data_IF_233611851909
#
_entry.id   IF_233611851909
#
_cell.length_a   1.000
_cell.length_b   1.000
_cell.length_c   1.000
_cell.angle_alpha   90.00
_cell.angle_beta   90.00
_cell.angle_gamma   90.00
#
_symmetry.space_group_name_H-M   'P 1'
#
loop_
_entity.id
_entity.type
_entity.pdbx_description
1 polymer ?
#
# COMPACT_ATOMS: atom_id res chain seq x y z
N UNK A 1 -6.23 2.77 -24.80
CA UNK A 1 -6.10 2.14 -23.54
C UNK A 1 -6.89 1.29 -23.71
N UNK A 2 -7.16 -0.04 -23.69
CA UNK A 2 -8.18 -0.47 -23.21
C UNK A 2 -9.56 -0.15 -22.46
N UNK A 3 -10.65 -0.08 -22.81
CA UNK A 3 -11.91 0.39 -22.14
C UNK A 3 -11.93 -0.34 -20.49
N UNK A 4 -11.70 -1.83 -20.78
CA UNK A 4 -11.70 -2.65 -19.74
C UNK A 4 -10.79 -2.23 -18.28
N UNK A 5 -9.30 -1.98 -18.92
CA UNK A 5 -8.29 -1.69 -18.55
C UNK A 5 -8.51 -0.45 -18.01
N UNK A 6 -9.25 0.74 -18.40
CA UNK A 6 -10.02 2.21 -17.56
C UNK A 6 -10.81 1.61 -16.19
N UNK A 7 -11.34 0.70 -16.89
CA UNK A 7 -12.79 0.28 -15.63
C UNK A 7 -12.36 -0.45 -14.80
N UNK A 8 -11.65 -1.23 -14.97
CA UNK A 8 -10.53 -1.85 -13.58
C UNK A 8 -9.88 -1.12 -12.94
N UNK A 9 -9.44 0.41 -13.60
CA UNK A 9 -8.36 0.62 -13.14
C UNK A 9 -9.47 1.78 -12.02
N UNK A 10 -10.75 2.56 -12.58
CA UNK A 10 -11.34 3.05 -12.11
C UNK A 10 -12.20 1.95 -10.56
N UNK A 11 -12.22 1.07 -10.63
CA UNK A 11 -12.60 0.15 -10.19
C UNK A 11 -11.81 -0.12 -8.78
N UNK A 12 -10.83 -0.25 -9.36
CA UNK A 12 -9.88 -0.22 -7.62
C UNK A 12 -9.75 1.28 -7.10
N UNK A 13 -9.86 2.69 -7.97
CA UNK A 13 -9.52 3.68 -7.26
C UNK A 13 -11.18 3.92 -6.31
N UNK A 14 -11.93 3.09 -6.73
CA UNK A 14 -13.49 2.83 -5.77
C UNK A 14 -13.44 2.31 -4.65
N UNK A 15 -12.60 0.91 -4.95
CA UNK A 15 -12.72 -0.04 -3.62
C UNK A 15 -11.29 0.58 -2.52
N UNK A 16 -10.52 0.98 -3.52
CA UNK A 16 -9.19 1.63 -2.53
C UNK A 16 -9.54 2.98 -1.46
N UNK A 17 -10.48 3.81 -2.31
CA UNK A 17 -11.16 4.99 -1.59
C UNK A 17 -12.01 4.95 -0.65
N UNK A 18 -12.83 3.42 -0.71
CA UNK A 18 -14.46 2.91 -0.20
C UNK A 18 -13.69 2.06 1.35
N UNK A 19 -12.35 1.57 1.14
CA UNK A 19 -12.44 0.80 2.32
C UNK A 19 -11.30 1.60 2.90
N UNK A 20 -10.72 2.80 2.02
CA UNK A 20 -10.23 3.74 3.66
C UNK A 20 -10.84 4.22 4.16
N UNK A 21 -12.16 5.02 3.80
CA UNK A 21 -13.06 5.41 4.25
C UNK A 21 -13.91 4.77 5.58
N UNK A 22 -13.89 3.25 5.50
CA UNK A 22 -13.98 2.55 6.22
C UNK A 22 -13.22 2.39 7.33
N UNK A 23 -11.68 1.73 6.59
CA UNK A 23 -10.71 2.03 8.14
C UNK A 23 -10.61 2.97 8.89
N UNK A 24 -11.06 4.78 8.11
CA UNK A 24 -10.99 5.77 9.25
C UNK A 24 -12.07 5.75 9.95
N UNK A 25 -13.07 4.86 10.07
CA UNK A 25 -14.11 5.11 10.56
C UNK A 25 -14.11 4.19 11.81
N UNK A 26 -13.36 2.96 11.42
CA UNK A 26 -13.43 2.19 12.39
C UNK A 26 -13.00 2.57 13.90
N UNK A 27 -13.70 1.76 15.04
CA UNK A 27 -12.76 1.89 16.58
C UNK A 27 -12.13 1.30 16.84
N UNK A 28 -11.48 0.53 16.23
CA UNK A 28 -10.46 -0.80 16.12
C UNK A 28 -9.52 -0.69 14.91
N UNK A 29 -8.65 -0.12 14.28
CA UNK A 29 -8.17 -0.16 13.18
C UNK A 29 -7.50 -1.45 13.04
N UNK A 30 -6.70 -1.68 14.06
CA UNK A 30 -6.15 -2.78 13.62
C UNK A 30 -6.43 -3.91 13.78
N UNK A 31 -7.84 -4.21 14.54
CA UNK A 31 -8.50 -5.23 14.59
C UNK A 31 -9.44 -5.50 13.26
N UNK A 32 -10.36 -4.18 13.22
CA UNK A 32 -10.74 -3.61 10.90
C UNK A 32 -9.77 -4.36 10.08
N UNK A 33 -8.45 -4.09 10.17
CA UNK A 33 -7.50 -4.68 9.46
C UNK A 33 -7.55 -5.80 9.11
N UNK A 34 -6.97 -6.32 10.34
CA UNK A 34 -7.10 -7.91 10.16
C UNK A 34 -7.83 -8.68 9.87
N UNK A 35 -9.20 -8.05 10.55
CA UNK A 35 -10.84 -9.01 9.43
C UNK A 35 -10.81 -8.61 8.33
N UNK A 36 -10.74 -7.49 8.27
CA UNK A 36 -10.95 -7.45 6.55
C UNK A 36 -9.78 -7.88 5.52
N UNK A 37 -8.87 -7.97 6.10
CA UNK A 37 -7.60 -9.23 5.23
C UNK A 37 -7.84 -10.72 5.33
N UNK A 38 -8.37 -11.12 6.27
CA UNK A 38 -8.75 -12.29 6.28
C UNK A 38 -10.02 -12.02 5.09
N UNK A 39 -11.31 -11.46 5.42
CA UNK A 39 -12.52 -11.17 4.38
C UNK A 39 -11.68 -11.38 3.26
N UNK A 40 -11.14 -10.34 2.27
CA UNK A 40 -10.48 -10.04 1.29
C UNK A 40 -9.78 -11.66 1.09
N UNK A 41 -9.06 -12.10 1.53
CA UNK A 41 -8.54 -13.70 1.40
C UNK A 41 -9.83 -14.70 1.22
N UNK A 42 -10.34 -14.30 1.42
CA UNK A 42 -11.96 -15.71 1.74
C UNK A 42 -12.50 -14.99 0.59
N UNK A 43 -12.81 -13.77 -0.01
CA UNK A 43 -13.41 -13.74 -1.22
C UNK A 43 -12.83 -14.11 -2.55
N UNK A 44 -11.29 -14.20 -2.38
CA UNK A 44 -10.22 -14.31 -3.57
C UNK A 44 -10.43 -15.93 -3.83
N UNK A 45 -10.18 -16.51 -2.61
CA UNK A 45 -10.17 -17.91 -2.61
C UNK A 45 -11.14 -18.90 -3.80
N UNK A 46 -11.96 -18.71 -3.89
CA UNK A 46 -13.25 -19.40 -4.79
C UNK A 46 -12.53 -19.13 -6.31
N UNK A 47 -12.40 -17.94 -6.39
CA UNK A 47 -12.39 -17.46 -7.95
C UNK A 47 -10.85 -17.88 -8.35
N UNK A 48 -10.24 -17.60 -7.22
CA UNK A 48 -8.40 -18.66 -7.36
C UNK A 48 -8.51 -19.84 -7.85
N UNK A 49 -9.16 -20.43 -6.85
CA UNK A 49 -9.59 -21.80 -7.39
C UNK A 49 -10.05 -22.43 -8.81
N UNK A 50 -10.74 -21.53 -9.14
CA UNK A 50 -11.81 -21.60 -10.24
C UNK A 50 -10.62 -21.00 -11.22
N UNK A 51 -9.26 -20.13 -11.53
CA UNK A 51 -9.11 -19.79 -12.96
C UNK A 51 -7.36 -20.09 -11.85
N UNK A 52 -7.37 -20.99 -11.18
CA UNK A 52 -5.62 -21.54 -10.87
C UNK A 52 -4.33 -21.71 -12.04
N UNK A 53 -3.95 -20.58 -12.04
CA UNK A 53 -2.27 -21.04 -12.93
C UNK A 53 -1.12 -20.40 -11.79
N UNK A 54 -0.39 -21.23 -11.65
CA UNK A 54 0.98 -20.71 -10.84
C UNK A 54 2.00 -21.60 -11.25
N UNK A 55 3.15 -20.66 -12.21
CA UNK A 55 4.43 -21.41 -12.73
C UNK A 55 5.09 -21.28 -10.78
N UNK A 56 6.77 -22.29 -11.24
CA UNK A 56 7.13 -22.50 -10.58
C UNK A 56 8.05 -20.76 -10.13
N UNK A 57 7.78 -20.36 -11.86
CA UNK A 57 8.85 -18.79 -11.81
C UNK A 57 8.21 -17.73 -10.98
N UNK A 58 7.43 -17.98 -10.69
CA UNK A 58 6.17 -17.21 -10.08
C UNK A 58 6.27 -16.75 -8.59
N UNK A 59 6.85 -17.98 -7.98
CA UNK A 59 6.94 -18.41 -6.46
C UNK A 59 8.18 -17.38 -5.99
N UNK A 60 9.68 -17.14 -6.52
CA UNK A 60 10.46 -15.74 -5.86
C UNK A 60 9.26 -14.31 -5.81
N UNK A 61 9.03 -14.10 -7.14
CA UNK A 61 8.20 -12.62 -7.31
C UNK A 61 7.12 -12.40 -6.09
N UNK A 62 6.31 -13.81 -6.02
CA UNK A 62 4.91 -13.64 -5.11
C UNK A 62 5.42 -13.85 -3.67
N UNK A 63 6.52 -14.08 -3.05
CA UNK A 63 7.16 -14.26 -1.82
C UNK A 63 7.54 -13.05 -1.92
N UNK A 64 8.65 -11.95 -2.34
CA UNK A 64 9.49 -11.10 -2.36
C UNK A 64 8.08 -9.98 -2.17
N UNK A 65 7.09 -10.04 -3.07
CA UNK A 65 6.34 -9.13 -2.80
C UNK A 65 5.40 -8.98 -1.59
N UNK A 66 5.02 -10.11 -1.32
CA UNK A 66 4.83 -10.31 0.22
C UNK A 66 5.28 -9.47 1.34
N UNK A 67 6.34 -10.35 0.93
CA UNK A 67 7.38 -9.73 2.56
C UNK A 67 7.67 -7.96 2.61
N UNK A 68 7.92 -7.55 1.11
CA UNK A 68 7.68 -5.81 0.99
C UNK A 68 6.52 -5.51 1.85
N UNK A 69 4.99 -6.34 0.90
CA UNK A 69 3.85 -5.55 1.82
C UNK A 69 3.87 -5.78 3.21
N UNK A 70 4.58 -7.33 4.02
CA UNK A 70 4.87 -7.00 5.49
C UNK A 70 5.57 -5.94 5.97
N UNK A 71 6.90 -5.58 5.09
CA UNK A 71 7.75 -4.33 5.59
C UNK A 71 6.72 -2.95 5.41
N UNK A 72 5.97 -3.11 4.59
CA UNK A 72 5.09 -1.85 4.20
C UNK A 72 3.80 -1.59 5.27
N UNK A 73 3.42 -2.47 6.25
CA UNK A 73 2.53 -2.36 6.81
C UNK A 73 3.06 -2.01 8.16
N UNK A 74 4.02 -2.64 8.55
CA UNK A 74 5.04 -2.22 9.56
C UNK A 74 5.74 -0.55 9.74
N UNK A 75 6.61 -0.16 8.50
CA UNK A 75 6.83 0.98 8.11
C UNK A 75 6.03 2.04 8.38
N UNK A 76 4.74 1.42 7.73
CA UNK A 76 3.78 2.43 7.33
C UNK A 76 3.14 2.91 9.23
N UNK A 77 2.86 1.75 9.86
CA UNK A 77 2.16 1.98 11.54
C UNK A 77 3.41 2.88 12.05
N UNK A 78 5.13 2.62 11.91
CA UNK A 78 5.74 2.91 12.92
C UNK A 78 5.97 4.71 12.15
N UNK A 79 5.66 4.78 11.10
CA UNK A 79 5.46 6.29 10.41
C UNK A 79 4.48 6.78 11.16
N UNK A 80 3.39 6.80 11.20
CA UNK A 80 2.05 7.21 12.01
C UNK A 80 2.37 7.05 13.39
N UNK A 81 3.09 6.70 14.38
CA UNK A 81 3.61 6.50 15.28
C UNK A 81 4.37 7.89 15.82
N UNK A 82 5.05 8.13 14.59
CA UNK A 82 6.06 9.31 14.49
C UNK A 82 5.82 11.06 13.87
N UNK A 83 4.82 10.89 13.09
CA UNK A 83 4.31 12.02 12.10
C UNK A 83 3.05 11.69 11.81
N UNK A 84 2.60 13.21 11.71
CA UNK A 84 1.04 13.32 11.10
C UNK A 84 0.77 12.41 9.96
N UNK A 85 -0.29 11.97 9.71
CA UNK A 85 -1.00 11.98 8.90
C UNK A 85 -1.07 12.34 7.67
N UNK A 86 -0.94 13.71 7.44
CA UNK A 86 -1.02 14.54 6.96
C UNK A 86 0.10 15.02 6.00
N UNK A 87 1.27 14.48 6.70
CA UNK A 87 2.71 14.36 6.10
C UNK A 87 3.27 12.79 5.46
N UNK A 88 2.88 12.11 6.40
CA UNK A 88 3.12 10.72 5.60
C UNK A 88 2.52 10.20 4.66
N UNK A 89 0.90 10.32 4.38
CA UNK A 89 0.21 9.75 3.52
C UNK A 89 0.65 10.72 2.23
N UNK A 90 0.82 11.71 1.94
CA UNK A 90 1.36 12.47 0.48
C UNK A 90 2.90 11.80 0.66
N UNK A 91 3.97 11.90 0.78
CA UNK A 91 4.98 11.44 1.03
C UNK A 91 5.01 9.99 0.30
N UNK A 92 4.53 9.22 1.01
CA UNK A 92 4.51 7.81 0.93
C UNK A 92 3.37 7.40 -0.13
N UNK A 93 2.57 8.51 -0.62
CA UNK A 93 2.05 7.95 -1.96
C UNK A 93 2.52 8.88 -3.19
N UNK A 94 2.64 9.83 -3.08
CA UNK A 94 3.06 10.83 -3.91
C UNK A 94 4.28 10.51 -4.33
N UNK A 95 5.73 9.71 -3.83
CA UNK A 95 6.91 9.26 -4.15
C UNK A 95 6.78 8.51 -4.65
N UNK A 96 5.85 7.38 -4.66
CA UNK A 96 5.67 6.19 -5.04
C UNK A 96 5.65 6.21 -6.62
N UNK A 97 4.80 6.38 -7.48
CA UNK A 97 5.09 6.32 -8.77
C UNK A 97 5.86 6.76 -9.46
N UNK A 98 6.74 7.45 -8.42
CA UNK A 98 7.91 8.20 -9.72
C UNK A 98 9.30 7.26 -9.35
N UNK A 99 9.28 6.58 -7.72
CA UNK A 99 10.66 5.54 -7.53
C UNK A 99 10.20 4.48 -8.60
N UNK A 100 8.44 3.91 -8.82
CA UNK A 100 8.10 2.76 -9.66
C UNK A 100 8.50 3.24 -11.32
N UNK A 101 8.44 4.45 -11.74
CA UNK A 101 8.74 5.00 -13.21
C UNK A 101 10.58 4.46 -13.16
N UNK A 102 11.42 5.12 -11.93
CA UNK A 102 12.40 5.02 -12.26
C UNK A 102 13.01 3.46 -11.96
N UNK A 103 12.41 2.18 -11.01
CA UNK A 103 12.54 0.96 -11.22
C UNK A 103 12.25 0.65 -12.52
N UNK A 104 11.17 0.96 -13.25
CA UNK A 104 10.83 0.05 -14.56
C UNK A 104 11.20 0.71 -15.65
N UNK A 105 12.09 1.48 -15.74
CA UNK A 105 13.23 2.11 -16.66
C UNK A 105 14.40 1.72 -16.02
N UNK A 106 14.84 1.02 -15.31
CA UNK A 106 16.14 0.53 -14.75
C UNK A 106 16.46 -0.76 -14.53
N UNK A 107 15.31 -1.60 -14.46
CA UNK A 107 14.96 -3.35 -13.81
C UNK A 107 14.02 -3.81 -15.06
N UNK A 108 13.09 -3.14 -15.74
CA UNK A 108 12.36 -3.41 -16.41
C UNK A 108 12.52 -3.38 -18.11
N UNK A 109 13.80 -1.83 -18.30
CA UNK A 109 14.21 -1.43 -19.27
C UNK A 109 12.72 -0.56 -20.49
N UNK A 110 11.54 -0.12 -19.45
CA UNK A 110 10.87 0.74 -20.01
C UNK A 110 11.13 1.41 -20.05
N UNK A 111 10.98 2.42 -21.88
CA UNK A 111 11.53 3.95 -22.28
C UNK A 111 9.99 4.44 -22.27
N UNK A 112 9.67 5.32 -21.55
CA UNK A 112 8.55 6.31 -21.59
C UNK A 112 8.51 6.97 -22.59
N UNK A 113 7.68 7.72 -23.12
CA UNK A 113 7.77 8.93 -23.30
C UNK A 113 7.67 10.09 -22.60
N UNK A 114 8.15 11.26 -23.09
CA UNK A 114 8.41 12.57 -22.33
C UNK A 114 7.08 12.89 -22.36
N UNK A 115 5.84 13.29 -22.75
CA UNK A 115 4.34 13.09 -21.89
C UNK A 115 3.76 11.93 -20.91
N UNK A 116 4.55 10.90 -20.97
CA UNK A 116 4.29 10.16 -20.14
C UNK A 116 4.71 10.04 -18.41
N UNK A 117 6.33 10.40 -18.89
CA UNK A 117 7.14 10.97 -17.57
C UNK A 117 6.63 12.30 -16.89
N UNK A 118 6.11 13.25 -17.76
CA UNK A 118 5.90 14.58 -17.13
C UNK A 118 4.45 14.27 -16.75
N UNK A 119 2.90 13.39 -17.28
CA UNK A 119 2.41 13.00 -16.37
C UNK A 119 2.72 12.24 -15.11
N UNK A 120 3.44 11.21 -14.71
CA UNK A 120 4.07 11.05 -13.79
C UNK A 120 4.15 11.85 -12.44
N UNK A 121 5.50 12.64 -12.93
CA UNK A 121 5.67 13.66 -12.08
C UNK A 121 4.32 14.59 -11.73
N UNK A 122 3.95 14.99 -12.96
CA UNK A 122 2.67 16.10 -12.33
C UNK A 122 1.77 15.19 -11.72
N UNK A 123 1.30 14.22 -11.84
CA UNK A 123 -0.02 13.38 -10.72
C UNK A 123 0.95 13.34 -9.12
N UNK A 124 2.51 12.94 -8.99
CA UNK A 124 3.12 12.97 -7.52
C UNK A 124 3.27 14.35 -7.23
N UNK A 125 3.64 15.40 -7.94
CA UNK A 125 3.34 16.50 -7.38
C UNK A 125 2.11 17.09 -6.99
N UNK A 126 0.74 16.80 -7.63
CA UNK A 126 0.04 17.10 -7.49
C UNK A 126 -0.74 16.29 -5.37
N UNK A 127 -0.17 15.49 -6.04
CA UNK A 127 -0.65 14.60 -4.53
C UNK A 127 0.07 14.83 -3.26
N UNK A 128 1.48 15.51 -3.71
CA UNK A 128 2.73 15.89 -2.66
C UNK A 128 1.62 17.33 -2.31
N UNK A 129 1.48 18.24 -2.89
CA UNK A 129 0.41 19.61 -2.75
C UNK A 129 -0.51 19.28 -2.02
N UNK A 130 -1.43 18.29 -1.70
CA UNK A 130 -2.77 17.99 -0.92
C UNK A 130 -2.57 18.20 0.21
N UNK A 131 -1.38 18.61 0.66
CA UNK A 131 -0.97 19.25 2.12
C UNK A 131 -1.22 20.47 2.22
N UNK A 132 -1.00 21.15 1.07
CA UNK A 132 -0.91 22.76 0.50
C UNK A 132 0.78 23.28 0.20
N UNK A 133 0.49 23.97 0.15
CA UNK A 133 2.41 25.13 0.18
C UNK A 133 2.37 25.83 1.17
N UNK A 134 1.39 25.89 2.65
CA UNK A 134 1.72 26.43 3.59
C UNK A 134 2.08 25.80 4.77
N UNK A 135 3.39 26.54 4.76
CA UNK A 135 4.44 26.53 5.87
C UNK A 135 4.40 25.22 7.32
N UNK A 136 5.75 25.08 7.25
CA UNK A 136 5.63 24.08 8.13
C UNK A 136 4.80 24.19 9.97
N UNK A 137 4.47 24.80 9.80
CA UNK A 137 3.07 24.99 11.13
C UNK A 137 1.72 25.56 11.21
N UNK A 138 1.35 25.58 10.13
CA UNK A 138 -0.25 25.92 9.42
C UNK A 138 -1.35 24.98 9.16
N UNK A 139 -1.36 23.86 9.58
CA UNK A 139 -2.77 23.29 9.80
C UNK A 139 -3.13 23.44 11.07
N UNK A 140 -4.27 24.25 10.89
CA UNK A 140 -5.02 24.57 12.25
C UNK A 140 -4.92 23.24 13.19
N UNK A 141 -4.92 23.78 14.66
CA UNK A 141 -4.80 23.09 15.91
C UNK A 141 -5.95 22.41 16.84
N UNK A 142 -6.72 21.53 15.54
CA UNK A 142 -7.73 21.24 15.39
C UNK A 142 -8.38 20.43 15.21
N UNK A 143 -7.44 19.34 14.94
CA UNK A 143 -7.50 18.00 15.35
C UNK A 143 -7.07 17.55 15.72
N UNK A 144 -7.08 17.02 16.84
CA UNK A 144 -5.79 16.31 17.86
C UNK A 144 -5.16 15.41 17.69
N UNK A 145 -3.63 15.07 18.40
CA UNK A 145 -2.99 13.92 18.64
C UNK A 145 -1.83 13.33 17.80
N UNK A 146 -1.03 14.10 17.74
CA UNK A 146 0.19 14.42 17.41
C UNK A 146 1.10 14.81 18.01
N UNK A 147 1.30 13.92 19.06
CA UNK A 147 2.45 14.49 20.18
C UNK A 147 4.10 14.49 20.09
N UNK A 148 4.42 14.07 18.42
CA UNK A 148 5.69 14.24 18.38
C UNK A 148 6.37 15.59 18.19
N UNK A 149 7.60 15.66 18.91
CA UNK A 149 8.32 16.42 18.87
C UNK A 149 8.89 16.94 17.66
N UNK A 150 9.54 17.69 17.07
CA UNK A 150 9.70 18.05 15.61
C UNK A 150 10.80 17.73 14.80
N UNK A 151 11.93 16.81 16.26
CA UNK A 151 12.87 15.65 15.52
C UNK A 151 12.25 14.45 15.17
N UNK A 152 10.99 14.32 15.77
CA UNK A 152 10.42 12.65 15.72
C UNK A 152 9.52 12.87 14.17
N UNK A 153 9.00 14.17 13.58
CA UNK A 153 8.52 14.56 12.12
C UNK A 153 9.53 13.98 11.42
N UNK A 154 10.81 14.10 11.05
CA UNK A 154 11.81 14.20 10.41
C UNK A 154 12.30 13.02 10.25
N UNK A 155 12.43 11.80 11.25
CA UNK A 155 12.09 10.65 11.31
C UNK A 155 10.95 9.63 10.97
N UNK A 156 9.95 9.94 10.90
CA UNK A 156 8.54 9.71 10.21
C UNK A 156 8.40 9.91 8.91
N UNK A 157 9.22 11.17 8.24
CA UNK A 157 9.66 11.44 6.78
C UNK A 157 9.92 10.54 6.18
N UNK A 158 11.25 10.26 6.85
CA UNK A 158 12.00 9.15 6.36
C UNK A 158 11.19 7.62 6.35
N UNK A 159 11.01 7.44 7.34
CA UNK A 159 9.71 6.11 7.04
C UNK A 159 8.70 6.27 6.27
N UNK A 160 8.01 7.19 6.08
CA UNK A 160 7.19 7.18 4.69
C UNK A 160 7.93 7.28 3.22
N UNK A 161 9.18 7.87 3.35
CA UNK A 161 10.47 7.37 2.23
C UNK A 161 10.37 5.88 1.57
N UNK A 162 10.72 5.26 3.01
CA UNK A 162 10.66 3.86 3.17
C UNK A 162 9.58 3.18 2.54
N UNK A 163 8.32 3.51 2.92
CA UNK A 163 7.10 3.21 2.51
C UNK A 163 7.09 3.57 0.67
N UNK A 164 7.22 4.62 0.69
CA UNK A 164 7.24 4.59 -0.89
C UNK A 164 8.18 3.72 -1.93
N UNK A 165 9.41 3.48 -1.33
CA UNK A 165 10.11 2.42 -2.02
C UNK A 165 9.53 0.54 -1.95
N UNK A 166 9.19 0.25 -0.65
CA UNK A 166 8.24 -0.58 -0.45
C UNK A 166 7.02 -0.80 -1.40
N UNK A 167 6.18 0.24 -1.32
CA UNK A 167 5.31 0.12 -2.58
C UNK A 167 5.82 -0.02 -4.48
N UNK A 168 6.90 0.83 -4.21
CA UNK A 168 7.23 0.67 -5.56
C UNK A 168 8.03 -0.59 -5.93
N UNK A 169 9.04 -1.13 -5.03
CA UNK A 169 9.26 -2.49 -4.80
C UNK A 169 8.33 -3.82 -5.30
N UNK A 170 7.21 -3.67 -4.57
CA UNK A 170 6.27 -5.10 -4.95
C UNK A 170 5.36 -4.67 -6.37
N UNK A 171 5.17 -3.87 -6.09
CA UNK A 171 5.27 -3.34 -7.61
C UNK A 171 5.97 -3.22 -8.79
N UNK A 172 6.95 -3.29 -9.01
CA UNK A 172 7.73 -3.75 -9.78
C UNK A 172 7.71 -5.04 -9.95
N UNK A 173 7.94 -5.56 -9.05
CA UNK A 173 8.22 -7.29 -8.76
C UNK A 173 7.16 -8.13 -9.09
N UNK A 174 5.75 -7.89 -8.57
CA UNK A 174 4.25 -8.39 -8.81
C UNK A 174 3.69 -8.02 -10.58
N UNK A 175 4.49 -6.90 -11.63
CA UNK A 175 4.58 -7.18 -13.08
C UNK A 175 4.72 -8.12 -13.08
N UNK A 176 6.11 -8.21 -12.86
CA UNK A 176 6.89 -9.55 -13.29
C UNK A 176 6.33 -10.67 -13.31
N UNK A 177 6.16 -11.42 -11.97
CA UNK A 177 5.11 -12.36 -11.43
C UNK A 177 4.36 -12.76 -12.05
N UNK A 178 3.34 -11.80 -12.15
CA UNK A 178 2.19 -12.23 -12.75
C UNK A 178 2.07 -12.24 -14.79
N UNK A 179 3.16 -11.89 -14.95
CA UNK A 179 3.22 -13.01 -16.05
C UNK A 179 3.51 -14.48 -16.59
N UNK A 180 3.82 -14.82 -14.86
CA UNK A 180 3.91 -16.62 -15.04
C UNK A 180 2.42 -17.31 -14.15
N UNK A 181 1.94 -16.22 -13.79
CA UNK A 181 0.65 -16.31 -12.80
C UNK A 181 -0.32 -16.29 -12.85
N UNK A 182 -2.00 -16.77 -12.94
CA UNK A 182 -2.63 -16.21 -13.10
C UNK A 182 -3.17 -14.97 -11.70
N UNK A 183 -4.01 -13.67 -12.28
CA UNK A 183 -3.88 -12.34 -10.70
C UNK A 183 -4.23 -13.34 -9.77
N UNK A 184 -5.67 -14.00 -9.78
CA UNK A 184 -6.31 -14.02 -8.60
C UNK A 184 -5.02 -15.01 -7.87
N UNK A 185 -4.32 -16.43 -8.05
CA UNK A 185 -3.71 -17.32 -7.35
C UNK A 185 -2.51 -16.40 -6.83
N UNK A 186 -1.78 -15.49 -8.06
CA UNK A 186 -0.74 -14.80 -7.40
C UNK A 186 -1.48 -13.92 -5.92
N UNK A 187 -2.25 -12.97 -6.45
CA UNK A 187 -3.02 -12.44 -5.57
C UNK A 187 -3.59 -13.30 -4.06
N UNK A 188 -4.14 -14.41 -4.12
CA UNK A 188 -4.15 -15.33 -3.00
C UNK A 188 -3.10 -15.71 -1.77
N UNK A 189 -1.47 -16.07 -2.89
CA UNK A 189 -0.44 -16.20 -2.15
C UNK A 189 0.18 -14.87 -1.71
N UNK A 190 0.06 -14.05 -2.33
CA UNK A 190 0.89 -12.45 -1.89
C UNK A 190 -0.07 -12.11 -1.21
N UNK A 191 -1.43 -12.26 -0.39
CA UNK A 191 -2.07 -11.54 0.12
C UNK A 191 -2.05 -12.45 1.53
N UNK A 192 -1.14 -13.82 1.33
CA UNK A 192 -1.34 -14.81 2.60
C UNK A 192 -0.41 -14.29 3.61
N UNK A 193 0.83 -13.82 2.96
CA UNK A 193 1.77 -13.37 3.88
C UNK A 193 1.22 -12.23 4.75
N UNK A 194 0.72 -11.46 4.28
CA UNK A 194 0.80 -9.94 5.49
C UNK A 194 -0.14 -10.70 6.06
N UNK A 195 -1.32 -11.06 5.61
CA UNK A 195 -2.69 -11.61 6.27
C UNK A 195 -2.33 -12.53 7.26
N UNK A 196 -1.50 -13.79 7.06
CA UNK A 196 -0.56 -14.37 8.55
C UNK A 196 -0.11 -13.56 9.24
N UNK A 197 1.13 -12.78 9.16
CA UNK A 197 1.95 -11.95 9.24
C UNK A 197 1.25 -11.01 10.95
N UNK A 198 -0.07 -10.09 10.18
CA UNK A 198 -0.56 -9.50 10.47
C UNK A 198 -1.40 -9.60 11.84
N UNK A 199 -2.47 -10.95 11.31
CA UNK A 199 -3.54 -11.48 12.16
C UNK A 199 -2.57 -12.00 13.23
N UNK A 200 -1.32 -12.39 13.03
CA UNK A 200 -0.66 -13.54 14.18
C UNK A 200 0.01 -12.51 15.35
N UNK A 201 0.79 -11.09 14.67
CA UNK A 201 1.20 -10.36 15.17
C UNK A 201 -0.08 -9.93 16.65
N UNK A 202 -1.22 -9.28 16.13
CA UNK A 202 -2.21 -8.77 16.50
C UNK A 202 -2.25 -9.77 17.69
N UNK A 203 -2.74 -11.06 17.50
CA UNK A 203 -3.88 -12.29 18.33
C UNK A 203 -2.48 -12.45 19.44
N UNK A 204 -0.57 -12.59 18.97
CA UNK A 204 0.18 -12.58 19.86
C UNK A 204 0.05 -11.06 21.11
N UNK A 205 -0.31 -10.23 20.68
CA UNK A 205 -0.08 -9.04 21.07
C UNK A 205 -1.37 -8.41 22.11
N UNK A 206 -2.49 -8.92 21.51
CA UNK A 206 -4.19 -8.62 22.38
C UNK A 206 -4.95 -9.60 22.09
N UNK A 207 -4.28 -11.07 22.17
CA UNK A 207 -5.29 -12.23 22.31
C UNK A 207 -6.40 -12.04 20.62
N UNK A 208 -7.39 -13.01 21.18
CA UNK A 208 -8.63 -13.27 20.21
C UNK A 208 -9.58 -12.32 19.89
N UNK A 209 -9.54 -11.81 21.20
CA UNK A 209 -10.95 -10.61 21.49
C UNK A 209 -11.16 -9.61 20.55
N UNK A 210 -10.32 -9.01 20.44
CA UNK A 210 -10.27 -7.66 19.06
C UNK A 210 -10.58 -8.30 18.00
N UNK A 211 -10.77 -9.33 17.33
CA UNK A 211 -10.91 -10.01 16.59
C UNK A 211 -12.48 -10.35 15.79
N UNK A 212 -13.40 -10.69 17.59
CA UNK A 212 -14.56 -10.75 17.39
C UNK A 212 -15.46 -9.69 17.85
N UNK A 213 -14.80 -8.92 17.85
CA UNK A 213 -15.51 -7.35 18.08
C UNK A 213 -15.74 -6.47 16.67
N UNK A 214 -14.63 -7.00 16.02
CA UNK A 214 -14.48 -6.05 14.89
C UNK A 214 -15.36 -6.56 13.57
#
# INVERSE_FOLDING_TARGET
MPLTALALALGAAFFHASWNTLLARARDIGAFTAVALVVGWCVVVPVALLTWQLDAVAIPFVLAGGLLQVAYYGLLAAAYQRADMSLVYPLARGLAPVIVLGLAIAVVGLRPTLPEALAVFLVAAGVLFVRGLGRPGGATAATRAGTGRQGDQGRGALLAICVAFTIAGYTVIDQQGLRHASPFAYLLIEQTIPTVAYAGVLIWRRGPAPLRAA
#
